data_IF_889339639662
#
_entry.id   IF_889339639662
#
_cell.length_a   1.000
_cell.length_b   1.000
_cell.length_c   1.000
_cell.angle_alpha   90.00
_cell.angle_beta   90.00
_cell.angle_gamma   90.00
#
_symmetry.space_group_name_H-M   'P 1'
#
loop_
_entity.id
_entity.type
_entity.pdbx_description
1 polymer ?
#
# COMPACT_ATOMS: atom_id res chain seq x y z
N UNK A 1 31.82 21.12 -43.75
CA UNK A 1 31.97 19.73 -43.94
C UNK A 1 32.27 19.56 -41.92
N UNK A 2 31.09 18.73 -41.60
CA UNK A 2 31.09 18.27 -40.17
C UNK A 2 31.23 17.27 -40.48
N UNK A 3 32.42 16.78 -39.65
CA UNK A 3 32.89 15.42 -38.98
C UNK A 3 31.57 14.81 -38.32
N UNK A 4 31.33 13.62 -38.36
CA UNK A 4 30.88 12.58 -38.11
C UNK A 4 31.49 12.17 -36.37
N UNK A 5 30.81 12.41 -35.70
CA UNK A 5 31.41 12.03 -33.83
C UNK A 5 30.92 10.62 -34.16
N UNK A 6 31.41 9.79 -33.41
CA UNK A 6 31.06 8.43 -33.20
C UNK A 6 29.86 8.04 -32.32
N UNK A 7 29.06 7.77 -32.81
CA UNK A 7 27.58 7.19 -31.84
C UNK A 7 28.74 6.20 -30.90
N UNK A 8 28.30 6.10 -29.67
CA UNK A 8 28.94 4.98 -28.78
C UNK A 8 27.96 4.16 -28.54
N UNK A 9 27.74 2.80 -29.45
CA UNK A 9 27.10 1.61 -29.07
C UNK A 9 27.50 1.12 -27.31
N UNK A 10 26.59 1.92 -26.93
CA UNK A 10 26.50 1.51 -25.04
C UNK A 10 25.92 0.10 -25.48
N UNK A 11 27.27 -0.88 -24.61
CA UNK A 11 26.26 -2.29 -24.55
C UNK A 11 25.14 -1.84 -23.24
N UNK A 12 24.44 -2.34 -23.03
CA UNK A 12 22.94 -2.64 -22.43
C UNK A 12 23.15 -3.57 -21.54
N UNK A 13 24.17 -3.55 -20.69
CA UNK A 13 24.04 -4.09 -19.05
C UNK A 13 22.51 -4.73 -19.04
N UNK A 14 22.42 -6.09 -19.14
CA UNK A 14 21.13 -6.45 -17.87
C UNK A 14 19.95 -5.52 -17.09
N UNK A 15 19.01 -5.23 -17.32
CA UNK A 15 18.34 -4.44 -17.13
C UNK A 15 18.38 -4.81 -15.31
N UNK A 16 19.25 -4.15 -14.67
CA UNK A 16 18.65 -4.04 -13.37
C UNK A 16 17.80 -2.81 -13.21
N UNK A 17 17.03 -2.59 -13.78
CA UNK A 17 15.93 -1.60 -13.62
C UNK A 17 14.32 -1.99 -13.06
N UNK A 18 14.52 -1.71 -12.04
CA UNK A 18 12.94 -1.96 -11.26
C UNK A 18 12.45 -0.34 -11.57
N UNK A 19 11.27 -1.65 -12.58
CA UNK A 19 10.15 -0.23 -13.13
C UNK A 19 9.12 -0.81 -12.21
N UNK A 20 8.31 0.80 -11.25
CA UNK A 20 7.12 0.39 -10.50
C UNK A 20 6.82 1.22 -11.29
N UNK A 21 5.59 0.12 -11.11
CA UNK A 21 3.68 0.58 -11.98
C UNK A 21 2.86 -0.08 -11.03
N UNK A 22 2.08 0.62 -10.27
CA UNK A 22 0.80 -0.45 -9.99
C UNK A 22 -0.52 0.67 -10.34
N UNK A 23 -1.14 -0.02 -10.70
CA UNK A 23 -2.64 0.27 -11.39
C UNK A 23 -3.29 -0.84 -11.28
N UNK A 24 -4.90 -0.01 -10.70
CA UNK A 24 -6.08 -1.01 -10.54
C UNK A 24 -5.85 -2.75 -11.03
N UNK A 25 -4.72 -3.66 -11.14
CA UNK A 25 -4.69 -4.78 -11.03
C UNK A 25 -3.55 -5.55 -10.74
N UNK A 26 -3.62 -5.89 -9.15
CA UNK A 26 -1.78 -6.91 -9.14
C UNK A 26 -1.56 -7.31 -10.27
N UNK A 27 -0.21 -6.96 -10.91
CA UNK A 27 0.16 -7.46 -11.67
C UNK A 27 1.05 -8.94 -11.09
N UNK A 28 0.37 -9.94 -11.40
CA UNK A 28 1.09 -11.32 -11.72
C UNK A 28 2.24 -11.57 -12.63
N UNK A 29 3.62 -11.74 -12.43
CA UNK A 29 4.93 -11.69 -13.52
C UNK A 29 4.60 -12.81 -13.78
N UNK A 30 3.88 -13.61 -15.03
CA UNK A 30 3.82 -14.87 -15.32
C UNK A 30 4.96 -15.06 -16.27
N UNK A 31 5.95 -15.18 -16.47
CA UNK A 31 7.28 -15.92 -17.02
C UNK A 31 6.19 -16.88 -18.26
N UNK A 32 6.31 -16.50 -19.58
CA UNK A 32 6.33 -17.44 -20.41
C UNK A 32 7.61 -18.05 -20.71
N UNK A 33 8.20 -19.39 -20.57
CA UNK A 33 8.88 -19.72 -20.78
C UNK A 33 8.55 -20.37 -22.93
N UNK A 34 9.43 -20.39 -23.51
CA UNK A 34 9.03 -20.57 -24.65
C UNK A 34 8.80 -21.72 -24.72
N UNK A 35 7.70 -21.94 -26.05
CA UNK A 35 7.77 -22.80 -26.97
C UNK A 35 6.22 -22.86 -27.90
N UNK A 36 6.57 -22.60 -29.08
CA UNK A 36 5.78 -22.74 -30.78
C UNK A 36 4.49 -22.75 -30.17
N UNK A 37 3.88 -21.41 -30.75
CA UNK A 37 2.18 -21.72 -30.70
C UNK A 37 1.86 -21.16 -32.28
N UNK A 38 0.83 -22.00 -33.30
CA UNK A 38 0.36 -21.92 -33.77
C UNK A 38 -1.03 -22.01 -33.56
N UNK A 39 -1.55 -20.76 -32.76
CA UNK A 39 -3.43 -20.54 -32.61
C UNK A 39 -3.45 -19.17 -32.51
N UNK A 40 -4.71 -19.07 -33.17
CA UNK A 40 -5.25 -17.16 -33.80
C UNK A 40 -5.78 -17.09 -31.99
N UNK A 41 -5.77 -15.77 -31.50
CA UNK A 41 -5.91 -14.89 -30.66
C UNK A 41 -7.51 -14.49 -31.08
N UNK A 42 -8.20 -14.72 -30.12
CA UNK A 42 -9.66 -14.26 -30.30
C UNK A 42 -9.96 -12.96 -29.47
N UNK A 43 -10.69 -11.98 -30.56
CA UNK A 43 -10.89 -10.90 -31.17
C UNK A 43 -11.48 -10.20 -29.04
N UNK A 44 -11.09 -8.85 -28.98
CA UNK A 44 -11.15 -8.02 -27.72
C UNK A 44 -12.17 -7.57 -27.21
N UNK A 45 -13.51 -7.79 -27.46
CA UNK A 45 -14.65 -7.85 -26.72
C UNK A 45 -15.46 -8.04 -25.69
N UNK A 46 -14.59 -8.07 -24.48
CA UNK A 46 -15.48 -8.47 -23.45
C UNK A 46 -14.84 -8.11 -22.15
N UNK A 47 -14.16 -6.31 -21.94
CA UNK A 47 -13.89 -5.58 -20.69
C UNK A 47 -15.63 -5.34 -19.63
N UNK A 48 -15.55 -6.56 -19.18
CA UNK A 48 -16.19 -6.14 -18.12
C UNK A 48 -15.49 -6.19 -16.97
N UNK A 49 -16.07 -4.95 -15.91
CA UNK A 49 -15.48 -5.07 -14.78
C UNK A 49 -15.92 -6.31 -14.09
N UNK A 50 -15.12 -6.72 -13.66
CA UNK A 50 -15.35 -7.64 -12.38
C UNK A 50 -15.43 -7.24 -11.05
N UNK A 51 -16.81 -6.90 -10.27
CA UNK A 51 -16.67 -6.15 -9.27
C UNK A 51 -16.61 -6.95 -7.76
N UNK A 52 -14.84 -7.11 -7.70
CA UNK A 52 -14.11 -7.03 -6.53
C UNK A 52 -14.36 -5.47 -5.69
N UNK A 53 -14.65 -5.00 -4.99
CA UNK A 53 -14.42 -4.08 -4.15
C UNK A 53 -13.23 -4.72 -2.97
N UNK A 54 -12.18 -4.21 -3.23
CA UNK A 54 -11.03 -4.93 -2.69
C UNK A 54 -11.37 -4.73 -1.00
N UNK A 55 -10.93 -4.97 0.12
CA UNK A 55 -11.15 -4.51 0.93
C UNK A 55 -9.88 -3.26 1.64
N UNK A 56 -10.40 -2.55 1.60
CA UNK A 56 -9.40 -1.05 2.47
C UNK A 56 -8.35 -2.27 3.18
N UNK A 57 -7.58 -1.17 3.55
CA UNK A 57 -6.04 -1.88 4.21
C UNK A 57 -7.02 -2.07 5.70
N UNK A 58 -6.45 -3.99 5.84
CA UNK A 58 -7.34 -4.68 6.94
C UNK A 58 -8.64 -5.11 7.24
N UNK A 59 -9.23 -4.93 5.95
CA UNK A 59 -10.51 -5.48 6.16
C UNK A 59 -10.66 -7.37 5.22
N UNK A 60 -9.85 -7.82 5.14
CA UNK A 60 -9.76 -9.41 4.41
C UNK A 60 -8.45 -9.72 4.42
N UNK A 61 -9.04 -11.09 4.28
CA UNK A 61 -7.41 -11.78 4.24
C UNK A 61 -6.65 -12.10 2.90
N UNK A 62 -6.05 -11.30 2.81
CA UNK A 62 -4.79 -11.46 1.88
C UNK A 62 -4.12 -12.47 0.71
N UNK A 63 -4.31 -13.13 1.52
CA UNK A 63 -4.60 -14.74 1.03
C UNK A 63 -5.31 -15.10 -0.32
N UNK A 64 -6.81 -14.66 0.00
CA UNK A 64 -7.87 -14.58 -1.07
C UNK A 64 -7.70 -13.78 -2.46
N UNK A 65 -7.22 -12.16 -2.04
CA UNK A 65 -6.67 -11.40 -2.96
C UNK A 65 -5.77 -11.96 -4.38
N UNK A 66 -5.02 -12.43 -3.38
CA UNK A 66 -3.50 -13.46 -4.37
C UNK A 66 -4.20 -14.80 -4.91
N UNK A 67 -4.97 -15.04 -4.33
CA UNK A 67 -5.65 -16.22 -5.43
C UNK A 67 -6.79 -16.22 -6.54
N UNK A 68 -7.78 -15.48 -5.91
CA UNK A 68 -8.34 -14.89 -6.86
C UNK A 68 -7.49 -14.60 -8.00
N UNK A 69 -6.63 -13.28 -8.00
CA UNK A 69 -5.67 -12.61 -9.23
C UNK A 69 -5.04 -14.30 -9.47
N UNK A 70 -4.33 -14.94 -9.49
CA UNK A 70 -3.74 -16.37 -9.69
C UNK A 70 -5.07 -17.20 -10.93
N UNK A 71 -6.31 -17.31 -9.72
CA UNK A 71 -7.70 -17.71 -10.93
C UNK A 71 -7.65 -16.64 -12.51
N UNK A 72 -8.28 -15.25 -11.85
CA UNK A 72 -8.29 -15.05 -12.96
C UNK A 72 -7.42 -14.69 -13.76
N UNK A 73 -5.89 -14.88 -13.96
CA UNK A 73 -5.18 -14.94 -14.45
C UNK A 73 -5.30 -16.49 -15.33
N UNK A 74 -4.63 -17.65 -14.77
CA UNK A 74 -5.10 -18.85 -15.40
C UNK A 74 -6.15 -18.74 -16.50
N UNK A 75 -7.58 -18.10 -16.43
CA UNK A 75 -8.76 -18.13 -16.84
C UNK A 75 -8.44 -17.63 -18.28
N UNK A 76 -7.92 -16.80 -18.47
CA UNK A 76 -7.07 -15.62 -19.70
C UNK A 76 -6.00 -16.45 -20.54
N UNK A 77 -5.40 -16.65 -19.65
CA UNK A 77 -3.98 -17.06 -20.27
C UNK A 77 -3.66 -18.85 -19.75
N UNK A 78 -4.46 -19.40 -20.53
CA UNK A 78 -4.10 -21.17 -19.76
C UNK A 78 -2.47 -21.34 -20.09
N UNK A 79 -2.02 -20.94 -20.95
CA UNK A 79 -0.34 -21.24 -21.02
C UNK A 79 0.54 -20.90 -19.62
N UNK A 80 -0.13 -19.84 -18.50
CA UNK A 80 0.28 -19.52 -17.31
C UNK A 80 0.70 -20.81 -16.48
N UNK A 81 1.39 -21.46 -16.30
CA UNK A 81 1.98 -22.79 -15.70
C UNK A 81 2.46 -22.70 -14.25
N UNK A 82 3.82 -21.59 -14.16
CA UNK A 82 4.40 -21.15 -12.97
C UNK A 82 4.01 -19.67 -12.54
N UNK A 83 4.36 -19.66 -11.33
CA UNK A 83 3.92 -18.19 -10.31
C UNK A 83 4.99 -17.94 -9.96
N UNK A 84 6.26 -17.12 -10.57
CA UNK A 84 7.62 -16.93 -9.97
C UNK A 84 7.68 -15.88 -8.41
N UNK A 85 6.86 -14.98 -8.61
CA UNK A 85 6.45 -14.13 -7.12
C UNK A 85 5.10 -13.74 -7.28
N UNK A 86 5.44 -13.50 -5.42
CA UNK A 86 4.25 -12.77 -5.50
C UNK A 86 4.44 -11.61 -4.47
N UNK A 87 3.61 -10.72 -4.13
CA UNK A 87 3.92 -9.09 -3.97
C UNK A 87 2.47 -8.50 -3.26
N UNK A 88 2.93 -7.58 -2.49
CA UNK A 88 1.66 -7.00 -1.99
C UNK A 88 2.14 -5.83 -2.09
N UNK A 89 1.28 -4.49 -2.35
CA UNK A 89 1.85 -2.88 -2.14
C UNK A 89 0.73 -2.27 -1.88
N UNK A 90 0.94 -0.93 -1.17
CA UNK A 90 0.19 0.01 -0.47
C UNK A 90 -0.26 0.85 -1.31
N UNK A 91 -1.80 1.10 -0.99
CA UNK A 91 -1.95 2.43 -2.34
C UNK A 91 -2.44 3.56 -1.36
N UNK A 92 -2.34 4.69 -1.24
CA UNK A 92 -2.92 5.97 -0.76
C UNK A 92 -4.10 6.39 -1.50
N UNK A 93 -5.26 5.51 -0.86
CA UNK A 93 -6.69 6.29 -1.53
C UNK A 93 -7.13 7.78 -0.86
N UNK A 94 -7.35 8.65 -1.64
CA UNK A 94 -8.12 9.84 -1.13
C UNK A 94 -9.65 8.87 -1.09
N UNK A 95 -10.67 10.02 -0.96
CA UNK A 95 -12.07 10.11 -0.01
C UNK A 95 -12.56 9.82 -1.85
N UNK A 96 -11.99 10.33 -3.05
CA UNK A 96 -12.75 10.57 -3.85
C UNK A 96 -11.97 10.09 -5.17
N UNK A 97 -10.59 9.27 -4.64
CA UNK A 97 -9.80 8.90 -5.38
C UNK A 97 -9.25 9.48 -6.51
N UNK A 98 -9.48 11.26 -6.28
CA UNK A 98 -8.54 11.89 -7.05
C UNK A 98 -7.46 12.68 -6.57
N UNK A 99 -6.18 12.50 -6.54
CA UNK A 99 -5.24 12.55 -6.18
C UNK A 99 -4.66 13.92 -5.12
N UNK A 100 -4.32 13.99 -4.45
CA UNK A 100 -3.97 15.58 -3.67
C UNK A 100 -2.29 16.10 -4.03
N UNK A 101 -2.71 16.82 -4.94
CA UNK A 101 -1.27 17.78 -5.84
C UNK A 101 -1.76 19.26 -5.85
N UNK A 102 -0.27 19.73 -4.70
CA UNK A 102 -1.14 20.94 -4.84
C UNK A 102 -0.33 21.23 -3.35
N UNK A 103 0.10 22.89 -3.47
CA UNK A 103 0.32 23.69 -2.17
C UNK A 103 -0.46 23.15 -0.77
N UNK A 104 0.41 22.66 0.24
CA UNK A 104 0.29 22.65 1.46
C UNK A 104 -0.49 24.22 1.87
N UNK A 105 -1.93 23.89 2.68
CA UNK A 105 -2.54 24.82 2.83
C UNK A 105 -1.81 25.18 3.87
N UNK A 106 -1.69 26.97 3.92
CA UNK A 106 -1.30 27.57 4.98
C UNK A 106 -0.03 28.13 4.58
N UNK A 107 0.99 26.91 3.76
CA UNK A 107 2.19 27.40 3.55
C UNK A 107 2.51 27.56 2.20
N UNK A 108 3.72 28.43 1.58
CA UNK A 108 3.72 28.96 0.15
C UNK A 108 5.04 28.06 -0.36
N UNK A 109 6.05 27.78 0.17
CA UNK A 109 7.06 26.71 -0.38
C UNK A 109 6.64 24.65 -0.12
N UNK A 110 5.59 24.81 0.27
CA UNK A 110 5.75 23.50 0.51
C UNK A 110 4.90 22.61 -0.43
N UNK A 111 4.98 21.71 -1.12
CA UNK A 111 4.24 20.83 -1.82
C UNK A 111 3.79 19.56 -0.99
N UNK A 112 2.46 19.09 -1.48
CA UNK A 112 1.99 17.81 -1.42
C UNK A 112 1.60 17.20 -2.23
N UNK A 113 1.49 15.90 -2.29
CA UNK A 113 1.58 14.80 -3.83
C UNK A 113 0.97 13.33 -2.90
N UNK A 114 0.38 13.41 -2.55
CA UNK A 114 -0.51 12.11 -2.08
C UNK A 114 -1.80 11.52 -2.48
N UNK A 115 -2.37 10.32 -2.22
CA UNK A 115 -3.80 10.23 -2.37
C UNK A 115 -4.10 9.82 -4.15
N UNK A 116 -2.99 9.19 -4.55
CA UNK A 116 -2.86 8.95 -6.07
C UNK A 116 -3.91 7.91 -6.65
N UNK A 117 -3.98 7.35 -5.60
CA UNK A 117 -5.39 5.56 -5.64
C UNK A 117 -4.50 4.96 -6.80
N UNK A 118 -4.03 4.32 -6.71
CA UNK A 118 -3.13 3.61 -7.82
C UNK A 118 -2.57 4.34 -8.97
N UNK A 119 -2.41 5.70 -9.13
CA UNK A 119 -2.34 6.40 -10.26
C UNK A 119 -1.08 6.95 -10.28
N UNK A 120 0.16 6.45 -9.13
CA UNK A 120 0.99 7.45 -8.47
C UNK A 120 2.39 7.52 -9.83
N UNK A 121 2.40 6.18 -11.05
CA UNK A 121 3.24 6.72 -12.24
C UNK A 121 2.23 7.99 -13.75
N UNK A 122 1.61 7.62 -13.79
CA UNK A 122 0.64 8.90 -14.56
C UNK A 122 0.88 10.10 -13.69
N UNK A 123 0.56 10.09 -12.25
CA UNK A 123 0.64 11.59 -11.51
C UNK A 123 2.20 11.83 -11.64
N UNK A 124 2.99 10.48 -11.23
CA UNK A 124 4.71 11.05 -11.21
C UNK A 124 4.85 12.37 -12.14
N UNK A 125 4.34 12.13 -13.47
CA UNK A 125 4.86 12.77 -14.68
C UNK A 125 4.17 14.28 -14.65
N UNK A 126 2.25 13.35 -14.73
CA UNK A 126 1.40 15.04 -13.92
C UNK A 126 2.42 16.42 -13.04
N UNK A 127 2.73 15.17 -11.87
CA UNK A 127 2.92 16.42 -11.06
C UNK A 127 4.22 17.43 -11.00
N UNK A 128 5.21 16.72 -12.13
CA UNK A 128 5.74 17.49 -12.21
C UNK A 128 6.27 18.79 -12.93
N UNK A 129 4.93 18.64 -13.92
CA UNK A 129 4.39 19.99 -14.62
C UNK A 129 3.51 20.36 -13.75
N UNK A 130 2.80 20.21 -12.93
CA UNK A 130 2.22 21.09 -11.74
C UNK A 130 2.53 22.19 -10.81
N UNK A 131 3.92 21.29 -10.33
CA UNK A 131 4.73 22.00 -9.40
C UNK A 131 5.32 22.61 -10.28
N UNK A 132 5.62 22.35 -11.07
CA UNK A 132 6.79 23.57 -12.18
C UNK A 132 5.73 24.87 -11.87
N UNK A 133 4.78 24.88 -12.80
CA UNK A 133 3.73 25.57 -12.93
C UNK A 133 3.78 26.49 -11.42
N UNK A 134 3.47 25.67 -10.70
CA UNK A 134 2.86 26.23 -9.49
C UNK A 134 4.31 26.69 -8.95
N UNK A 135 5.28 26.76 -9.11
CA UNK A 135 6.82 27.71 -8.31
C UNK A 135 7.15 28.60 -9.44
N UNK A 136 6.80 28.11 -10.85
CA UNK A 136 7.30 29.14 -11.84
C UNK A 136 6.02 30.66 -12.25
N UNK A 137 4.67 30.03 -11.29
CA UNK A 137 3.37 30.90 -11.26
C UNK A 137 2.72 31.05 -12.78
N UNK A 138 3.00 30.17 -13.43
CA UNK A 138 2.33 29.93 -14.55
C UNK A 138 0.81 29.28 -14.48
N UNK A 139 -0.47 29.57 -14.85
CA UNK A 139 -1.67 29.37 -14.67
C UNK A 139 -1.98 28.40 -15.66
N UNK A 140 -2.24 27.19 -14.50
CA UNK A 140 -2.57 25.53 -15.05
C UNK A 140 -4.00 25.02 -14.76
N UNK A 141 -4.63 24.94 -15.51
CA UNK A 141 -6.31 24.89 -15.44
C UNK A 141 -6.55 23.44 -14.75
N UNK A 142 -5.67 22.64 -14.53
CA UNK A 142 -5.81 21.26 -13.91
C UNK A 142 -5.13 21.29 -12.32
N UNK A 143 -4.47 22.38 -11.80
CA UNK A 143 -4.02 22.75 -10.34
C UNK A 143 -5.70 22.53 -9.55
N UNK A 144 -6.40 23.24 -10.19
CA UNK A 144 -7.76 23.19 -8.94
C UNK A 144 -8.77 22.07 -9.26
N UNK A 145 -8.36 20.98 -9.86
CA UNK A 145 -9.06 19.85 -10.00
C UNK A 145 -8.30 18.79 -8.51
N UNK A 146 -7.42 19.05 -8.53
CA UNK A 146 -6.60 18.52 -7.50
C UNK A 146 -6.35 19.07 -6.28
N UNK A 147 -6.73 20.35 -5.99
CA UNK A 147 -6.97 20.83 -4.40
C UNK A 147 -8.33 20.52 -3.69
N UNK A 148 -9.23 20.33 -4.05
CA UNK A 148 -10.86 20.39 -4.01
C UNK A 148 -11.13 19.06 -3.09
N UNK A 149 -10.43 18.14 -2.66
CA UNK A 149 -10.84 16.94 -2.40
C UNK A 149 -10.63 16.28 -0.66
N UNK A 150 -9.35 17.59 -0.48
CA UNK A 150 -9.19 17.47 0.96
C UNK A 150 -10.60 17.71 2.27
N UNK A 151 -11.60 18.14 1.72
CA UNK A 151 -12.81 18.27 2.71
C UNK A 151 -13.24 17.53 3.50
N UNK A 152 -13.01 15.79 2.79
CA UNK A 152 -13.88 14.53 3.25
C UNK A 152 -13.50 13.50 4.06
N UNK A 153 -12.51 13.64 4.66
CA UNK A 153 -11.99 12.65 5.70
C UNK A 153 -12.64 12.18 6.45
N UNK A 154 -13.71 12.66 7.43
CA UNK A 154 -14.30 12.36 8.85
C UNK A 154 -14.66 11.26 9.26
N UNK A 155 -15.19 10.58 7.75
CA UNK A 155 -16.41 9.08 7.90
C UNK A 155 -15.85 8.01 8.45
N UNK A 156 -14.70 7.46 7.55
CA UNK A 156 -14.17 6.38 7.78
C UNK A 156 -13.60 6.06 9.18
N UNK A 157 -13.45 7.11 10.17
CA UNK A 157 -12.54 6.79 11.24
C UNK A 157 -13.73 6.17 12.36
N UNK A 158 -14.58 6.47 12.50
CA UNK A 158 -15.78 5.85 13.64
C UNK A 158 -15.88 4.45 12.87
N UNK A 159 -15.78 3.66 12.16
CA UNK A 159 -16.24 2.42 11.66
C UNK A 159 -15.45 1.42 12.99
N UNK A 160 -14.20 2.04 12.83
CA UNK A 160 -13.32 0.75 13.20
C UNK A 160 -12.83 0.63 14.49
N UNK A 161 -13.39 1.73 15.21
CA UNK A 161 -13.43 1.74 16.57
C UNK A 161 -14.26 1.04 17.32
N UNK A 162 -15.49 0.54 16.90
CA UNK A 162 -15.95 -0.59 17.26
C UNK A 162 -15.68 -2.05 16.83
N UNK A 163 -14.77 -2.24 16.11
CA UNK A 163 -14.10 -3.54 15.42
C UNK A 163 -13.48 -4.78 15.96
N UNK A 164 -13.46 -5.82 16.06
CA UNK A 164 -12.32 -6.52 17.12
C UNK A 164 -11.83 -7.50 16.17
N UNK A 165 -10.92 -7.62 15.76
CA UNK A 165 -9.99 -8.78 14.72
C UNK A 165 -10.30 -9.89 15.47
N UNK A 166 -10.32 -9.88 16.59
CA UNK A 166 -10.00 -11.21 17.44
C UNK A 166 -10.77 -11.08 18.93
N UNK A 167 -11.60 -12.21 19.62
CA UNK A 167 -12.24 -12.35 20.64
C UNK A 167 -11.33 -12.04 21.86
N UNK A 168 -10.54 -13.31 21.87
CA UNK A 168 -9.67 -13.64 22.47
C UNK A 168 -8.23 -14.18 21.64
N UNK A 169 -7.12 -13.68 23.11
CA UNK A 169 -5.76 -14.13 22.36
C UNK A 169 -5.64 -15.53 21.59
N UNK A 170 -5.49 -16.52 22.24
CA UNK A 170 -5.78 -17.80 22.08
C UNK A 170 -6.79 -18.00 20.66
N UNK A 171 -7.17 -17.13 20.04
CA UNK A 171 -7.65 -17.11 18.71
C UNK A 171 -6.60 -16.96 17.51
N UNK A 172 -5.48 -16.46 18.22
CA UNK A 172 -4.65 -16.14 16.77
C UNK A 172 -3.82 -17.83 16.65
N UNK A 173 -3.18 -17.78 15.60
CA UNK A 173 -2.37 -18.65 15.12
C UNK A 173 -0.68 -18.13 15.03
N UNK A 174 0.27 -18.72 15.53
CA UNK A 174 1.60 -18.39 15.39
C UNK A 174 2.31 -17.69 14.06
N UNK A 175 2.62 -16.06 14.10
CA UNK A 175 2.85 -15.83 13.16
C UNK A 175 1.65 -14.50 12.45
N UNK A 176 0.31 -14.20 13.45
CA UNK A 176 -0.33 -13.33 12.71
C UNK A 176 -0.38 -12.87 14.00
N UNK A 177 -1.31 -11.80 13.70
CA UNK A 177 -1.87 -11.25 14.66
C UNK A 177 -2.96 -10.41 14.35
N UNK A 178 -4.16 -9.68 15.57
CA UNK A 178 -5.21 -8.91 15.37
C UNK A 178 -5.24 -7.66 15.98
N UNK A 179 -6.13 -6.89 16.30
CA UNK A 179 -6.78 -6.23 17.12
C UNK A 179 -8.02 -6.86 18.38
N UNK A 180 -7.61 -6.75 19.51
CA UNK A 180 -8.35 -7.10 20.17
C UNK A 180 -9.15 -5.85 21.27
N UNK A 181 -10.15 -5.59 21.13
CA UNK A 181 -10.88 -4.70 21.48
C UNK A 181 -12.04 -4.79 22.95
N UNK A 182 -11.55 -5.41 23.87
CA UNK A 182 -11.98 -5.50 25.13
C UNK A 182 -12.73 -4.41 26.07
N UNK A 183 -12.00 -3.19 25.68
CA UNK A 183 -12.08 -2.03 26.20
C UNK A 183 -11.78 -1.12 25.04
N UNK A 184 -13.38 -0.25 25.04
CA UNK A 184 -13.30 0.96 23.68
C UNK A 184 -12.30 1.63 24.10
N UNK A 185 -11.91 2.37 24.68
CA UNK A 185 -11.15 2.88 25.65
C UNK A 185 -9.30 2.81 25.42
N UNK A 186 -9.23 1.49 25.25
CA UNK A 186 -8.07 0.84 25.18
C UNK A 186 -7.86 -0.30 23.92
N UNK A 187 -7.97 -0.34 22.96
CA UNK A 187 -8.15 -1.57 22.29
C UNK A 187 -6.27 -1.77 21.95
N UNK A 188 -6.25 -3.17 22.06
CA UNK A 188 -4.72 -3.44 21.59
C UNK A 188 -4.31 -4.27 20.35
N UNK A 189 -3.02 -4.27 19.79
CA UNK A 189 -2.69 -4.66 19.03
C UNK A 189 -2.05 -5.99 19.14
N UNK A 190 -2.12 -7.24 19.32
CA UNK A 190 -1.30 -8.23 19.55
C UNK A 190 -0.85 -9.16 18.81
N UNK A 191 0.08 -9.75 18.52
CA UNK A 191 0.89 -10.35 17.70
C UNK A 191 1.80 -11.67 18.56
N UNK A 192 1.29 -12.68 17.70
CA UNK A 192 1.71 -13.75 18.10
C UNK A 192 3.09 -14.38 17.48
N UNK A 193 3.93 -14.53 17.68
CA UNK A 193 5.47 -14.92 17.02
C UNK A 193 5.24 -16.69 16.64
N UNK A 194 5.88 -16.95 15.70
CA UNK A 194 6.20 -18.54 15.27
C UNK A 194 6.38 -19.15 16.55
N UNK A 195 7.29 -18.93 17.34
CA UNK A 195 7.63 -19.56 18.52
C UNK A 195 6.80 -19.29 19.67
N UNK A 196 5.33 -18.78 19.73
CA UNK A 196 4.12 -19.04 20.39
C UNK A 196 4.15 -17.27 21.53
N UNK A 197 5.34 -17.13 21.51
CA UNK A 197 5.39 -15.36 22.51
C UNK A 197 4.52 -14.60 22.34
N UNK A 198 3.57 -13.77 22.93
CA UNK A 198 2.64 -13.09 22.45
C UNK A 198 3.74 -11.73 23.17
N UNK A 199 3.46 -10.74 22.07
CA UNK A 199 3.36 -9.25 22.16
C UNK A 199 2.58 -8.21 22.25
N UNK A 200 2.18 -7.55 23.02
CA UNK A 200 1.51 -6.34 22.84
C UNK A 200 1.36 -5.05 22.98
N UNK A 201 1.14 -4.56 21.96
CA UNK A 201 0.88 -2.81 21.50
C UNK A 201 -0.55 -2.14 21.52
N UNK A 202 -0.36 -0.51 21.93
CA UNK A 202 -1.01 0.23 21.78
C UNK A 202 -2.05 -0.28 20.35
N UNK A 203 -3.14 -0.49 20.16
CA UNK A 203 -3.37 -0.58 18.71
C UNK A 203 -3.94 0.91 18.45
N UNK A 204 -4.03 1.87 18.99
CA UNK A 204 -4.37 3.19 18.86
C UNK A 204 -2.92 3.93 18.05
N UNK A 205 -2.29 4.61 17.12
CA UNK A 205 -1.65 4.91 15.99
C UNK A 205 -1.42 6.29 17.00
N UNK A 206 0.06 6.63 17.12
CA UNK A 206 0.69 7.89 17.66
C UNK A 206 0.47 9.17 17.04
N UNK A 207 -0.08 9.14 15.71
CA UNK A 207 0.16 10.00 15.39
C UNK A 207 -1.27 10.82 15.48
N UNK A 208 -2.37 10.27 15.41
CA UNK A 208 -3.85 10.63 15.94
C UNK A 208 -4.81 9.79 16.04
N UNK A 209 -4.56 8.57 16.80
CA UNK A 209 -5.16 7.81 17.60
C UNK A 209 -6.04 6.51 16.44
N UNK A 210 -6.20 6.87 15.36
CA UNK A 210 -6.78 5.86 14.64
C UNK A 210 -6.22 4.55 14.73
N UNK A 211 -7.66 3.65 14.76
CA UNK A 211 -6.93 1.98 15.31
C UNK A 211 -6.20 1.32 14.41
N UNK A 212 -5.42 0.43 14.24
CA UNK A 212 -4.27 0.04 13.37
C UNK A 212 -5.28 -1.76 12.87
N UNK A 213 -4.39 -2.12 11.83
CA UNK A 213 -5.12 -3.10 11.44
C UNK A 213 -3.48 -4.22 10.54
N UNK A 214 -3.89 -5.30 11.09
CA UNK A 214 -3.50 -6.37 11.12
C UNK A 214 -3.52 -6.89 9.52
N UNK A 215 -2.07 -6.34 8.73
CA UNK A 215 -1.37 -7.11 7.60
C UNK A 215 -0.70 -7.92 7.30
N UNK A 216 -1.37 -9.61 7.03
CA UNK A 216 -1.19 -10.96 7.07
C UNK A 216 0.64 -10.98 6.30
N UNK A 217 0.55 -10.44 4.75
CA UNK A 217 1.20 -11.37 3.98
C UNK A 217 2.37 -9.80 3.89
N UNK A 218 1.68 -8.80 4.72
CA UNK A 218 3.58 -7.70 4.93
C UNK A 218 3.37 -7.72 6.34
N UNK A 219 3.38 -8.74 7.30
CA UNK A 219 3.51 -9.06 8.92
C UNK A 219 3.42 -7.63 9.32
N UNK A 220 2.74 -6.32 9.38
CA UNK A 220 2.77 -5.41 9.95
C UNK A 220 0.96 -5.24 10.00
N UNK A 221 1.74 -3.77 10.89
CA UNK A 221 0.47 -2.59 11.35
C UNK A 221 0.08 -1.64 10.58
N UNK A 222 -1.32 -1.60 9.89
CA UNK A 222 -1.72 -0.17 9.45
C UNK A 222 -2.57 0.58 9.98
N UNK A 223 -2.29 1.90 9.76
CA UNK A 223 -3.51 2.61 10.47
C UNK A 223 -4.24 3.06 9.17
N UNK A 224 -5.67 2.92 9.26
CA UNK A 224 -6.88 3.75 8.18
C UNK A 224 -6.91 4.83 8.21
N UNK A 225 -6.39 6.05 8.95
CA UNK A 225 -6.80 7.18 9.16
C UNK A 225 -5.61 8.07 8.73
N UNK A 226 -4.92 7.50 8.55
CA UNK A 226 -3.60 8.61 7.92
C UNK A 226 -2.37 7.47 7.39
N UNK A 227 -2.77 6.57 7.13
CA UNK A 227 -1.64 5.27 6.69
C UNK A 227 -0.75 5.55 6.92
N UNK A 228 0.03 5.69 8.73
CA UNK A 228 1.12 4.98 8.88
C UNK A 228 1.01 3.83 9.37
N UNK A 229 2.04 3.07 8.87
CA UNK A 229 2.73 1.59 9.03
C UNK A 229 3.75 1.53 9.88
N UNK A 230 3.93 0.41 10.71
CA UNK A 230 4.46 -0.36 11.83
C UNK A 230 4.71 -1.61 11.67
N UNK A 231 5.88 -2.25 12.23
CA UNK A 231 6.07 -3.60 11.57
C UNK A 231 5.52 -4.61 12.92
N UNK A 232 5.79 -5.61 12.93
CA UNK A 232 4.67 -6.33 13.74
C UNK A 232 5.89 -6.38 15.30
N UNK A 233 6.50 -5.46 15.26
CA UNK A 233 7.46 -5.16 16.31
C UNK A 233 7.06 -4.24 17.01
N UNK A 234 5.78 -3.55 16.69
CA UNK A 234 5.53 -1.96 16.80
C UNK A 234 6.28 -0.60 16.19
N UNK A 235 7.60 -1.25 15.31
CA UNK A 235 8.40 0.10 14.84
C UNK A 235 7.73 0.55 14.55
N UNK A 236 8.01 2.36 13.89
CA UNK A 236 7.41 2.81 13.06
C UNK A 236 8.06 2.77 11.69
N UNK A 237 7.48 2.07 10.15
CA UNK A 237 7.83 1.43 9.09
C UNK A 237 7.58 3.09 8.24
N UNK A 238 6.20 3.46 8.48
CA UNK A 238 5.81 4.80 7.27
C UNK A 238 5.20 5.52 8.12
N UNK A 239 5.39 6.97 7.67
CA UNK A 239 4.73 8.06 8.50
C UNK A 239 3.40 8.08 8.21
N UNK A 240 2.43 9.23 8.77
CA UNK A 240 2.88 10.60 8.74
C UNK A 240 3.14 10.23 10.56
N UNK A 241 3.10 8.99 11.52
CA UNK A 241 3.38 9.16 13.14
C UNK A 241 4.90 9.25 12.80
N UNK A 242 5.32 9.79 13.91
CA UNK A 242 6.92 9.77 14.05
C UNK A 242 7.31 9.16 15.48
N UNK A 243 6.40 8.03 16.29
CA UNK A 243 7.31 7.04 16.78
C UNK A 243 6.34 5.48 16.50
N UNK A 244 6.90 4.85 16.87
CA UNK A 244 6.22 3.15 16.98
C UNK A 244 4.94 3.04 17.55
N UNK A 245 4.14 2.31 17.81
CA UNK A 245 3.31 1.85 18.74
C UNK A 245 3.71 1.51 20.08
N UNK A 246 2.84 1.94 21.19
CA UNK A 246 2.77 2.26 22.69
C UNK A 246 3.31 0.66 22.91
N UNK A 247 4.30 -0.03 23.64
CA UNK A 247 4.21 -1.55 24.45
C UNK A 247 2.89 -1.40 25.34
N UNK A 248 2.17 -2.22 25.40
CA UNK A 248 1.19 -2.43 26.14
C UNK A 248 1.31 -3.50 26.98
N UNK A 249 2.56 -4.62 27.03
CA UNK A 249 3.28 -5.58 28.13
C UNK A 249 4.86 -5.23 27.92
N UNK A 250 5.80 -6.33 28.84
CA UNK A 250 6.41 -5.76 28.89
C UNK A 250 7.24 -6.92 27.56
N UNK A 251 6.48 -7.98 26.98
CA UNK A 251 7.26 -8.38 25.88
C UNK A 251 7.04 -7.60 24.80
N UNK A 252 6.17 -6.80 24.72
CA UNK A 252 5.95 -5.92 23.29
C UNK A 252 7.25 -4.66 23.37
N UNK A 253 7.86 -4.62 25.13
CA UNK A 253 8.68 -3.52 25.22
C UNK A 253 10.09 -4.02 24.67
N UNK A 254 10.30 -5.27 25.13
CA UNK A 254 11.90 -6.01 24.99
C UNK A 254 11.85 -6.01 23.66
N UNK A 255 10.60 -6.44 22.93
CA UNK A 255 10.37 -6.83 21.51
C UNK A 255 10.87 -5.66 20.47
N UNK A 256 10.23 -4.44 20.79
CA UNK A 256 10.64 -3.25 20.00
C UNK A 256 11.90 -2.48 20.43
N UNK A 257 12.16 -2.56 21.86
CA UNK A 257 13.60 -2.11 21.78
C UNK A 257 14.81 -3.11 21.19
N UNK A 258 14.80 -4.32 21.09
CA UNK A 258 15.35 -5.43 20.13
C UNK A 258 15.45 -4.82 18.68
N UNK A 259 14.68 -4.47 18.19
CA UNK A 259 13.77 -4.26 16.89
C UNK A 259 14.68 -2.91 16.49
N UNK A 260 14.81 -1.97 17.22
CA UNK A 260 14.72 -0.69 16.85
C UNK A 260 16.61 -0.42 17.12
N UNK A 261 17.72 -1.50 17.80
CA UNK A 261 18.75 -1.24 17.83
C UNK A 261 19.43 -2.17 17.18
N UNK A 262 19.13 -2.97 16.18
CA UNK A 262 19.10 -3.51 15.15
C UNK A 262 19.43 -3.06 13.59
#
# INVERSE_FOLDING_TARGET
MASDAPVATAKISSPQHFMHSSGETDPIWVRQLKRNISAPIASPSAFRKAPSKMPSLGQADTVAPLKELEDWTRSRVPQTTTIDHKWNGQVFESVDYMAFIGKNQGQKHVYIVTGDSGNGLIHGVLVGKLIADSITEQPNPWISLYFASIAKSAAIMYKRFAQSDIKDIEDLVPGEGGVLNTNPCKPFAVYQEEGGQIHQFSALCPYMKGIVCWNKTGKSWGCLVHSSRFSKDGVQVCGPAKMGLQPADESGQAQQQQATKG
#
